data_IF_078278089682
#
_entry.id   IF_078278089682
#
_cell.length_a   1.000
_cell.length_b   1.000
_cell.length_c   1.000
_cell.angle_alpha   90.00
_cell.angle_beta   90.00
_cell.angle_gamma   90.00
#
_symmetry.space_group_name_H-M   'P 1'
#
loop_
_entity.id
_entity.type
_entity.pdbx_description
1 polymer ?
#
# COMPACT_ATOMS: atom_id res chain seq x y z
N UNK A 1 18.74 -20.07 -40.24
CA UNK A 1 20.41 -19.24 -39.53
C UNK A 1 19.25 -18.30 -38.75
N UNK A 2 19.64 -17.62 -37.63
CA UNK A 2 18.95 -16.77 -36.54
C UNK A 2 19.92 -15.58 -36.78
N UNK A 3 19.44 -14.55 -37.47
CA UNK A 3 20.37 -13.28 -37.49
C UNK A 3 21.41 -13.11 -36.59
N UNK A 4 21.97 -12.80 -37.24
CA UNK A 4 23.45 -12.38 -35.74
C UNK A 4 22.50 -10.57 -35.25
N UNK A 5 22.04 -10.24 -35.77
CA UNK A 5 21.31 -8.69 -35.25
C UNK A 5 20.04 -9.24 -34.11
N UNK A 6 19.35 -10.26 -34.61
CA UNK A 6 18.13 -10.90 -33.68
C UNK A 6 18.66 -11.02 -32.57
N UNK A 7 19.83 -11.68 -32.35
CA UNK A 7 20.27 -12.32 -31.24
C UNK A 7 21.16 -11.29 -29.84
N UNK A 8 22.06 -10.40 -30.68
CA UNK A 8 22.71 -9.13 -30.40
C UNK A 8 21.41 -8.57 -29.19
N UNK A 9 19.69 -8.49 -30.14
CA UNK A 9 19.22 -7.07 -29.78
C UNK A 9 18.49 -8.61 -28.71
N UNK A 10 18.05 -9.40 -28.65
CA UNK A 10 17.69 -10.24 -27.77
C UNK A 10 18.95 -10.77 -26.39
N UNK A 11 20.09 -10.44 -26.71
CA UNK A 11 21.31 -10.71 -25.71
C UNK A 11 21.31 -9.18 -24.21
N UNK A 12 21.16 -8.37 -25.52
CA UNK A 12 21.46 -6.83 -25.01
C UNK A 12 19.75 -6.64 -24.11
N UNK A 13 18.97 -6.76 -24.29
CA UNK A 13 17.71 -6.31 -24.14
C UNK A 13 17.55 -7.62 -22.50
N UNK A 14 17.91 -8.94 -22.67
CA UNK A 14 18.59 -9.24 -21.01
C UNK A 14 19.61 -9.35 -19.87
N UNK A 15 20.25 -8.64 -20.63
CA UNK A 15 21.43 -7.75 -20.18
C UNK A 15 20.58 -6.67 -19.29
N UNK A 16 20.06 -5.66 -20.31
CA UNK A 16 19.17 -4.84 -19.52
C UNK A 16 18.82 -4.81 -18.36
N UNK A 17 17.58 -6.62 -18.24
CA UNK A 17 16.87 -6.63 -17.62
C UNK A 17 17.35 -7.18 -16.16
N UNK A 18 18.72 -7.82 -16.52
CA UNK A 18 19.44 -8.78 -15.16
C UNK A 18 19.72 -7.40 -14.68
N UNK A 19 20.47 -5.98 -14.99
CA UNK A 19 21.20 -5.51 -14.45
C UNK A 19 20.05 -4.22 -13.80
N UNK A 20 18.84 -3.85 -14.32
CA UNK A 20 17.46 -3.59 -13.45
C UNK A 20 17.75 -3.91 -12.78
N UNK A 21 17.15 -5.83 -12.68
CA UNK A 21 16.96 -6.17 -11.40
C UNK A 21 18.16 -6.30 -10.54
N UNK A 22 18.94 -6.05 -10.89
CA UNK A 22 20.14 -6.19 -9.78
C UNK A 22 20.19 -4.84 -9.00
N UNK A 23 19.94 -3.63 -9.72
CA UNK A 23 20.34 -2.30 -8.80
C UNK A 23 18.74 -2.17 -8.06
N UNK A 24 17.84 -3.17 -8.52
CA UNK A 24 16.57 -2.98 -7.70
C UNK A 24 16.33 -3.66 -6.79
N UNK A 25 16.97 -4.54 -6.51
CA UNK A 25 17.92 -5.79 -5.68
C UNK A 25 18.65 -5.05 -4.42
N UNK A 26 19.51 -4.46 -4.97
CA UNK A 26 20.57 -3.97 -3.93
C UNK A 26 19.54 -3.36 -2.70
N UNK A 27 18.70 -2.64 -2.46
CA UNK A 27 18.52 -1.73 -1.22
C UNK A 27 17.49 -3.04 -0.48
N UNK A 28 16.85 -3.79 -1.11
CA UNK A 28 16.35 -5.29 -0.22
C UNK A 28 17.36 -5.61 0.19
N UNK A 29 18.59 -6.67 -0.16
CA UNK A 29 19.49 -6.75 0.28
C UNK A 29 20.17 -5.92 1.15
N UNK A 30 20.51 -4.78 0.99
CA UNK A 30 20.94 -4.11 2.10
C UNK A 30 19.76 -4.12 3.22
N UNK A 31 18.72 -4.15 3.36
CA UNK A 31 17.56 -3.79 4.39
C UNK A 31 17.85 -5.35 5.02
N UNK A 32 17.96 -6.44 4.13
CA UNK A 32 18.17 -7.77 4.82
C UNK A 32 19.14 -7.90 5.68
N UNK A 33 20.65 -7.37 5.37
CA UNK A 33 21.72 -7.98 5.72
C UNK A 33 21.96 -6.40 6.93
N UNK A 34 20.73 -5.38 6.97
CA UNK A 34 21.04 -4.74 7.98
C UNK A 34 20.22 -5.37 9.47
N UNK A 35 19.08 -6.43 8.76
CA UNK A 35 18.15 -7.02 9.72
C UNK A 35 18.54 -8.32 10.49
N UNK A 36 19.95 -8.29 10.46
CA UNK A 36 20.98 -9.57 10.39
C UNK A 36 22.21 -9.04 10.92
N UNK A 37 22.06 -7.65 11.06
CA UNK A 37 23.37 -7.39 11.79
C UNK A 37 23.42 -6.98 13.53
N UNK A 38 24.51 -7.02 14.57
CA UNK A 38 23.79 -6.51 15.53
C UNK A 38 24.23 -5.17 16.02
N UNK A 39 24.09 -4.54 17.04
CA UNK A 39 23.83 -3.31 17.25
C UNK A 39 25.26 -3.01 17.38
N UNK A 40 26.79 -3.57 17.33
CA UNK A 40 28.25 -2.74 17.11
C UNK A 40 28.18 -2.62 15.65
N UNK A 41 27.97 -3.16 14.90
CA UNK A 41 28.18 -3.23 13.10
C UNK A 41 27.01 -1.94 12.71
N UNK A 42 25.88 -1.69 13.49
CA UNK A 42 25.42 -0.43 12.28
C UNK A 42 25.62 1.03 13.12
N UNK A 43 25.97 0.60 14.65
CA UNK A 43 26.32 2.19 15.59
C UNK A 43 27.87 2.59 15.06
N UNK A 44 28.60 2.00 14.33
CA UNK A 44 30.13 1.93 13.98
C UNK A 44 30.10 3.00 12.74
N UNK A 45 31.33 3.42 12.84
CA UNK A 45 31.13 4.65 11.94
C UNK A 45 31.18 4.41 10.03
N UNK A 46 30.96 4.90 8.98
CA UNK A 46 30.75 4.78 8.22
C UNK A 46 32.10 4.21 7.31
N UNK A 47 33.39 3.83 8.08
CA UNK A 47 34.52 3.22 7.65
C UNK A 47 34.40 1.57 8.15
N UNK A 48 33.81 1.22 9.04
CA UNK A 48 33.38 0.13 9.28
C UNK A 48 32.22 -0.53 8.99
N UNK A 49 31.61 0.15 7.67
CA UNK A 49 30.22 -0.71 7.60
C UNK A 49 30.61 -1.75 6.67
N UNK A 50 29.92 -2.76 7.07
CA UNK A 50 30.17 -4.20 6.05
C UNK A 50 28.75 -4.17 5.16
N UNK A 51 28.94 -4.88 3.75
CA UNK A 51 27.96 -5.27 3.21
C UNK A 51 26.93 -6.61 4.12
N UNK A 52 27.71 -7.47 4.75
CA UNK A 52 27.00 -8.89 5.13
C UNK A 52 27.80 -8.30 6.56
N UNK A 53 26.55 -9.16 7.15
CA UNK A 53 27.43 -9.13 9.12
C UNK A 53 28.20 -9.87 9.27
N UNK A 54 29.24 -9.41 9.95
CA UNK A 54 30.30 -10.22 10.39
C UNK A 54 29.70 -11.22 12.06
N UNK A 55 28.75 -11.04 11.99
CA UNK A 55 28.06 -11.92 13.33
C UNK A 55 26.46 -12.11 12.95
N UNK A 56 25.96 -12.48 11.81
CA UNK A 56 24.74 -12.51 12.21
C UNK A 56 23.79 -13.17 13.33
N UNK A 57 22.49 -11.99 13.29
CA UNK A 57 22.04 -12.17 14.72
C UNK A 57 20.36 -12.20 14.68
N UNK A 58 19.56 -12.90 14.97
CA UNK A 58 17.99 -12.41 15.21
C UNK A 58 17.98 -11.81 16.19
N UNK A 59 18.47 -11.17 17.11
CA UNK A 59 18.17 -10.03 18.09
C UNK A 59 17.67 -9.01 17.61
N UNK A 60 17.09 -8.67 16.40
CA UNK A 60 16.58 -7.38 16.22
C UNK A 60 15.16 -7.52 16.00
N UNK A 61 14.82 -8.76 15.33
CA UNK A 61 13.55 -9.71 15.53
C UNK A 61 12.80 -9.77 16.88
N UNK A 62 13.91 -10.58 17.76
CA UNK A 62 13.62 -10.80 18.68
C UNK A 62 13.23 -9.90 19.70
N UNK A 63 13.65 -8.68 19.94
CA UNK A 63 13.65 -7.21 20.23
C UNK A 63 12.04 -6.56 19.55
N UNK A 64 11.89 -6.83 18.24
CA UNK A 64 10.52 -6.22 18.01
C UNK A 64 9.36 -6.76 18.60
N UNK A 65 9.69 -7.99 19.63
CA UNK A 65 8.50 -8.81 19.78
C UNK A 65 8.48 -9.00 21.50
N UNK A 66 9.67 -9.26 21.97
CA UNK A 66 10.24 -9.09 23.00
C UNK A 66 10.16 -7.78 24.28
N UNK A 67 10.28 -6.43 22.98
CA UNK A 67 10.57 -5.36 23.63
C UNK A 67 11.78 -5.40 24.76
N UNK A 68 12.46 -6.11 24.48
CA UNK A 68 13.82 -6.06 25.86
C UNK A 68 15.20 -6.58 24.53
N UNK A 69 16.33 -5.99 24.72
CA UNK A 69 17.35 -6.63 24.28
C UNK A 69 18.37 -6.72 25.50
N UNK A 70 19.04 -8.05 25.53
CA UNK A 70 20.44 -7.71 26.57
C UNK A 70 21.31 -7.18 26.06
N UNK A 71 21.61 -7.13 24.90
CA UNK A 71 22.90 -6.68 24.07
C UNK A 71 22.59 -5.20 23.48
N UNK A 72 21.10 -4.50 23.80
CA UNK A 72 20.95 -3.36 23.37
C UNK A 72 21.25 -2.37 24.84
N UNK A 73 20.82 -3.12 26.18
CA UNK A 73 20.45 -2.40 26.90
C UNK A 73 19.39 -1.42 27.53
N UNK A 74 18.27 -1.87 26.37
CA UNK A 74 17.08 -1.15 25.93
C UNK A 74 15.68 -1.77 26.31
N UNK A 75 14.90 -1.33 26.66
CA UNK A 75 13.65 -1.46 26.87
C UNK A 75 12.48 -0.89 26.24
N UNK A 76 11.62 -1.39 25.63
CA UNK A 76 11.12 -0.53 24.78
C UNK A 76 9.10 -1.04 25.13
N UNK A 77 8.19 -0.41 25.91
CA UNK A 77 6.92 -0.31 26.37
C UNK A 77 6.10 -1.00 25.52
N UNK A 78 6.55 -1.20 24.08
CA UNK A 78 5.79 -1.48 23.34
C UNK A 78 6.33 -2.55 22.38
N UNK A 79 5.33 -3.56 21.77
CA UNK A 79 5.80 -4.09 21.12
C UNK A 79 5.55 -3.92 19.42
N UNK A 80 5.88 -4.75 18.46
CA UNK A 80 5.21 -4.45 17.07
C UNK A 80 4.46 -5.38 16.74
N UNK A 81 4.11 -6.56 17.36
CA UNK A 81 2.53 -6.68 17.09
C UNK A 81 1.57 -6.02 17.33
N UNK A 82 1.16 -5.02 18.29
CA UNK A 82 0.11 -4.09 18.42
C UNK A 82 0.05 -2.87 16.75
N UNK A 83 1.01 -2.35 16.73
CA UNK A 83 1.29 -1.39 15.75
C UNK A 83 0.89 -2.52 13.81
N UNK A 84 1.59 -3.76 14.04
CA UNK A 84 1.07 -4.70 13.00
C UNK A 84 -0.65 -4.84 13.03
N UNK A 85 -1.19 -5.22 13.63
CA UNK A 85 -2.74 -5.48 14.20
C UNK A 85 -3.30 -4.47 13.64
N UNK A 86 -2.50 -2.91 14.43
CA UNK A 86 -3.30 -1.63 13.91
C UNK A 86 -3.58 -0.99 12.31
N UNK A 87 -2.26 -1.55 11.50
CA UNK A 87 -1.59 -1.25 9.89
C UNK A 87 -2.63 -2.17 9.40
N UNK A 88 -3.18 -2.97 9.98
CA UNK A 88 -3.61 -4.07 9.12
C UNK A 88 -5.30 -4.23 8.89
N UNK A 89 -5.83 -3.58 10.54
CA UNK A 89 -6.92 -3.66 10.42
C UNK A 89 -7.70 -2.15 9.56
N UNK A 90 -6.50 -1.32 9.91
CA UNK A 90 -6.92 0.01 9.72
C UNK A 90 -6.65 0.32 8.20
N UNK A 91 -5.71 -0.24 7.64
CA UNK A 91 -5.57 -0.45 6.01
C UNK A 91 -6.85 -1.01 5.35
N UNK A 92 -7.06 -2.20 5.90
CA UNK A 92 -7.82 -3.20 5.11
C UNK A 92 -9.47 -2.90 4.90
N UNK A 93 -9.70 -2.02 6.18
CA UNK A 93 -11.14 -1.43 6.52
C UNK A 93 -11.52 -0.11 5.76
N UNK A 94 -10.01 0.77 6.00
CA UNK A 94 -9.59 1.72 5.33
C UNK A 94 -9.84 1.85 3.32
N UNK A 95 -9.05 0.46 2.89
CA UNK A 95 -9.43 0.42 1.69
C UNK A 95 -10.98 -0.34 1.40
N UNK A 96 -11.93 -1.19 2.12
CA UNK A 96 -12.70 -1.56 2.08
C UNK A 96 -13.93 -0.27 1.69
N UNK A 97 -13.60 0.73 2.35
CA UNK A 97 -14.62 1.78 3.00
C UNK A 97 -14.23 2.05 0.69
N UNK A 98 -12.82 2.90 0.99
CA UNK A 98 -12.59 3.56 -0.54
C UNK A 98 -13.03 2.66 -1.54
N UNK A 99 -12.46 1.72 -1.99
CA UNK A 99 -12.96 0.74 -3.35
C UNK A 99 -14.48 0.52 -2.84
N UNK A 100 -14.93 0.53 -2.27
CA UNK A 100 -16.77 0.07 -2.22
C UNK A 100 -17.43 1.39 -2.83
N UNK A 101 -16.91 2.52 -1.65
CA UNK A 101 -17.81 3.24 -2.32
C UNK A 101 -17.47 4.41 -3.59
N UNK A 102 -16.26 4.11 -3.88
CA UNK A 102 -15.58 4.74 -4.77
C UNK A 102 -15.91 3.84 -6.41
N UNK A 103 -15.95 2.28 -5.91
CA UNK A 103 -16.65 1.76 -7.57
C UNK A 103 -17.85 1.87 -7.59
N UNK A 104 -18.93 2.30 -6.27
CA UNK A 104 -20.35 2.64 -6.50
C UNK A 104 -20.41 4.00 -7.22
N UNK A 105 -19.83 4.83 -6.78
CA UNK A 105 -20.02 6.14 -7.11
C UNK A 105 -19.38 5.95 -8.57
N UNK A 106 -18.47 5.72 -8.97
CA UNK A 106 -17.48 5.16 -11.04
C UNK A 106 -18.62 4.69 -11.06
N UNK A 107 -19.44 3.90 -11.15
CA UNK A 107 -20.03 3.12 -11.63
C UNK A 107 -21.53 3.77 -11.81
N UNK A 108 -22.17 5.17 -11.10
CA UNK A 108 -23.06 6.11 -11.20
C UNK A 108 -23.00 6.94 -12.19
N UNK A 109 -21.55 7.44 -11.75
CA UNK A 109 -21.20 8.45 -12.99
C UNK A 109 -20.89 7.86 -14.42
N UNK A 110 -20.40 7.07 -14.83
CA UNK A 110 -20.10 6.14 -15.57
C UNK A 110 -21.54 6.27 -16.43
N UNK A 111 -22.52 5.19 -15.84
CA UNK A 111 -23.70 4.68 -16.50
C UNK A 111 -25.24 5.51 -16.19
N UNK A 112 -25.19 6.30 -15.14
CA UNK A 112 -26.30 7.02 -15.31
C UNK A 112 -26.48 8.42 -15.11
N UNK A 113 -24.73 8.96 -15.92
CA UNK A 113 -24.41 10.28 -15.89
C UNK A 113 -25.01 11.01 -14.56
N UNK A 114 -25.17 10.64 -13.95
CA UNK A 114 -25.60 11.49 -12.56
C UNK A 114 -24.50 11.81 -12.14
N UNK A 115 -24.05 13.48 -11.43
CA UNK A 115 -23.02 14.04 -10.82
C UNK A 115 -21.82 13.99 -11.69
N UNK A 116 -22.64 14.99 -12.77
CA UNK A 116 -21.32 15.12 -14.17
C UNK A 116 -20.14 15.81 -13.71
N UNK A 117 -20.03 16.39 -12.98
CA UNK A 117 -18.89 17.30 -11.66
C UNK A 117 -18.48 16.43 -10.98
N UNK A 118 -18.88 15.48 -10.80
CA UNK A 118 -18.43 14.60 -9.24
C UNK A 118 -16.43 14.54 -9.77
N UNK A 119 -16.35 14.12 -11.24
CA UNK A 119 -14.85 13.56 -11.42
C UNK A 119 -14.09 14.63 -11.35
N UNK A 120 -14.76 16.22 -11.82
CA UNK A 120 -13.78 17.44 -11.67
C UNK A 120 -13.54 18.04 -10.37
N UNK A 121 -14.76 17.67 -9.19
CA UNK A 121 -15.05 18.48 -8.04
C UNK A 121 -14.25 17.17 -6.72
N UNK A 122 -13.89 15.72 -7.62
CA UNK A 122 -12.68 14.79 -6.71
C UNK A 122 -11.29 15.09 -6.84
N UNK A 123 -11.12 15.89 -8.28
CA UNK A 123 -9.88 16.34 -9.09
C UNK A 123 -9.52 17.17 -8.05
N UNK A 124 -10.13 18.04 -8.10
CA UNK A 124 -9.95 19.21 -7.23
C UNK A 124 -9.38 19.18 -6.01
N UNK A 125 -10.43 18.40 -5.23
CA UNK A 125 -10.14 17.97 -3.81
C UNK A 125 -8.72 17.63 -3.49
N UNK A 126 -7.58 16.61 -4.73
CA UNK A 126 -6.67 16.11 -4.37
C UNK A 126 -5.58 17.73 -4.32
N UNK A 127 -6.08 18.55 -5.36
CA UNK A 127 -5.03 19.67 -5.27
C UNK A 127 -4.61 20.26 -3.88
N UNK A 128 -5.26 20.18 -3.21
CA UNK A 128 -5.11 20.95 -1.69
C UNK A 128 -4.52 20.05 -1.42
N UNK A 129 -2.86 20.98 -0.19
CA UNK A 129 -1.99 19.94 -0.01
C UNK A 129 -2.69 19.12 1.21
N UNK A 130 -2.14 17.82 1.68
CA UNK A 130 -2.75 16.91 2.36
C UNK A 130 -2.66 17.66 3.72
N UNK A 131 -1.30 18.56 4.19
CA UNK A 131 -0.95 18.60 5.36
C UNK A 131 -1.66 19.71 5.83
N UNK A 132 -2.35 20.68 5.12
CA UNK A 132 -3.30 21.98 5.17
C UNK A 132 -4.54 21.45 5.55
N UNK A 133 -4.90 20.25 5.20
CA UNK A 133 -6.06 19.65 5.39
C UNK A 133 -6.66 18.86 7.08
N UNK A 134 -5.15 18.08 7.26
CA UNK A 134 -4.94 17.81 8.30
C UNK A 134 -5.45 18.27 9.64
N UNK A 135 -4.95 19.22 10.00
CA UNK A 135 -5.05 20.49 11.22
C UNK A 135 -6.62 20.12 11.60
N UNK A 136 -7.65 20.60 10.32
CA UNK A 136 -8.96 20.59 10.92
C UNK A 136 -9.77 19.56 11.36
N UNK A 137 -9.24 18.65 10.27
CA UNK A 137 -9.65 17.34 10.33
C UNK A 137 -8.87 16.82 11.85
N UNK A 138 -8.12 16.87 12.51
CA UNK A 138 -7.59 16.89 13.70
C UNK A 138 -8.38 17.18 14.82
N UNK A 139 -8.97 18.27 14.56
CA UNK A 139 -9.76 18.68 15.65
C UNK A 139 -10.97 18.46 15.53
N UNK A 140 -11.78 18.02 14.00
CA UNK A 140 -13.05 17.63 14.00
C UNK A 140 -13.11 16.06 14.96
N UNK A 141 -11.82 15.48 14.61
CA UNK A 141 -11.48 13.99 14.66
C UNK A 141 -11.53 13.93 16.66
N UNK A 142 -10.51 15.23 17.06
CA UNK A 142 -11.35 15.20 18.57
C UNK A 142 -12.25 15.21 19.49
N UNK A 143 -13.06 16.41 18.52
CA UNK A 143 -14.55 16.38 19.04
C UNK A 143 -15.22 15.03 19.23
N UNK A 144 -15.08 14.47 17.84
CA UNK A 144 -16.01 13.18 17.81
C UNK A 144 -15.88 12.23 18.31
N UNK A 145 -14.38 12.25 19.55
CA UNK A 145 -13.53 11.16 19.78
C UNK A 145 -12.90 10.01 19.15
N UNK A 146 -12.89 10.41 17.98
CA UNK A 146 -11.84 9.59 16.51
C UNK A 146 -10.59 9.29 16.87
N UNK A 147 -9.78 10.10 17.71
CA UNK A 147 -8.79 9.98 17.84
C UNK A 147 -7.93 8.93 18.57
N UNK A 148 -7.14 7.94 18.48
CA UNK A 148 -6.51 7.13 18.93
C UNK A 148 -7.44 5.68 18.32
N UNK A 149 -8.29 6.02 17.69
CA UNK A 149 -9.44 4.75 17.57
C UNK A 149 -9.14 3.89 16.16
N UNK A 150 -9.24 2.63 15.90
CA UNK A 150 -9.05 2.08 14.68
C UNK A 150 -10.21 2.29 13.74
N UNK A 151 -11.29 2.56 13.85
CA UNK A 151 -12.62 3.09 12.98
C UNK A 151 -12.44 4.37 12.75
N UNK A 152 -11.65 5.32 13.86
CA UNK A 152 -11.71 6.68 13.21
C UNK A 152 -10.41 6.61 12.13
N UNK A 153 -9.25 5.91 12.30
CA UNK A 153 -8.51 5.80 11.66
C UNK A 153 -8.63 5.24 10.39
N UNK A 154 -9.54 4.39 9.93
CA UNK A 154 -9.70 3.49 8.96
C UNK A 154 -10.81 4.13 8.26
N UNK A 155 -11.96 5.26 8.94
CA UNK A 155 -13.07 5.94 8.34
C UNK A 155 -11.96 7.22 7.02
N UNK A 156 -10.72 7.80 8.14
CA UNK A 156 -10.13 8.80 7.17
C UNK A 156 -8.96 8.57 6.31
N UNK A 157 -8.52 6.99 6.53
CA UNK A 157 -7.88 6.27 5.31
C UNK A 157 -8.79 6.03 3.75
N UNK A 158 -10.25 5.57 4.20
CA UNK A 158 -11.33 5.69 3.24
C UNK A 158 -11.41 6.49 2.73
N UNK A 159 -11.89 7.75 3.49
CA UNK A 159 -12.10 9.14 2.36
C UNK A 159 -11.07 9.83 1.58
N UNK A 160 -9.86 9.46 1.97
CA UNK A 160 -8.54 10.30 1.13
C UNK A 160 -8.29 9.61 0.57
N UNK A 161 -8.46 7.81 0.42
CA UNK A 161 -8.04 7.13 -1.30
C UNK A 161 -9.21 6.64 -1.27
N UNK A 162 -10.65 6.96 -1.52
CA UNK A 162 -11.95 7.41 -2.28
C UNK A 162 -11.32 7.57 -3.69
N UNK A 163 -10.68 8.79 -4.09
CA UNK A 163 -10.63 9.49 -4.82
C UNK A 163 -9.72 8.49 -6.22
N UNK A 164 -9.04 7.74 -5.40
CA UNK A 164 -8.06 7.17 -6.16
C UNK A 164 -9.01 5.91 -6.33
N UNK A 165 -9.53 5.12 -5.86
CA UNK A 165 -10.99 3.83 -6.00
C UNK A 165 -11.44 4.23 -6.99
N UNK A 166 -12.08 5.47 -6.81
CA UNK A 166 -12.88 6.35 -7.94
C UNK A 166 -12.78 6.53 -9.61
N UNK A 167 -11.30 6.96 -9.27
CA UNK A 167 -10.89 7.54 -10.46
C UNK A 167 -10.35 6.18 -11.24
N UNK A 168 -9.83 5.46 -10.87
CA UNK A 168 -9.05 3.82 -11.46
C UNK A 168 -10.75 3.18 -11.89
N UNK A 169 -11.31 3.10 -11.32
CA UNK A 169 -12.53 2.15 -11.48
C UNK A 169 -13.76 3.13 -12.89
N UNK A 170 -13.42 4.19 -12.53
CA UNK A 170 -14.54 5.38 -14.08
C UNK A 170 -13.34 4.80 -14.95
N UNK A 171 -12.47 4.90 -15.15
CA UNK A 171 -11.48 4.30 -16.10
C UNK A 171 -12.39 3.12 -16.79
N UNK A 172 -11.98 2.07 -16.05
CA UNK A 172 -12.47 0.70 -16.21
C UNK A 172 -13.57 0.48 -17.23
N UNK A 173 -15.00 1.40 -16.21
CA UNK A 173 -16.31 1.41 -16.02
C UNK A 173 -16.64 2.01 -17.69
N UNK A 174 -15.95 2.78 -18.12
CA UNK A 174 -15.52 3.16 -19.30
C UNK A 174 -15.36 2.71 -20.57
N UNK A 175 -14.43 1.33 -20.22
CA UNK A 175 -13.94 0.70 -21.32
C UNK A 175 -14.90 -0.49 -21.32
N UNK A 176 -16.59 -0.75 -20.85
CA UNK A 176 -16.83 -1.94 -20.84
C UNK A 176 -17.89 -1.55 -21.70
N UNK A 177 -18.23 -2.00 -22.91
CA UNK A 177 -19.40 -2.08 -23.88
C UNK A 177 -20.38 -1.81 -23.12
N UNK A 178 -21.53 -0.23 -23.64
CA UNK A 178 -23.06 -0.27 -22.92
C UNK A 178 -23.69 -1.23 -23.39
N UNK A 179 -23.77 -2.10 -24.58
CA UNK A 179 -24.44 -2.50 -25.42
C UNK A 179 -24.92 -4.14 -24.55
N UNK A 180 -23.65 -4.49 -23.99
CA UNK A 180 -24.16 -5.94 -22.96
C UNK A 180 -24.83 -5.27 -21.84
N UNK A 181 -24.49 -4.23 -21.05
CA UNK A 181 -25.31 -3.92 -20.12
C UNK A 181 -26.79 -3.51 -20.22
N UNK A 182 -26.90 -2.63 -21.71
CA UNK A 182 -28.43 -2.74 -22.44
C UNK A 182 -29.44 -3.98 -22.57
N UNK A 183 -28.50 -5.45 -23.31
CA UNK A 183 -29.15 -6.79 -23.22
C UNK A 183 -29.53 -7.24 -22.09
N UNK A 184 -28.71 -7.15 -20.90
CA UNK A 184 -29.19 -7.25 -20.16
C UNK A 184 -30.17 -6.56 -19.07
N UNK A 185 -30.88 -5.75 -19.40
CA UNK A 185 -31.62 -4.90 -19.34
C UNK A 185 -33.12 -5.31 -19.69
N UNK A 186 -33.05 -5.36 -21.68
CA UNK A 186 -33.98 -5.51 -21.98
C UNK A 186 -34.43 -7.56 -21.98
N UNK A 187 -33.61 -7.97 -21.26
CA UNK A 187 -33.73 -9.52 -20.32
C UNK A 187 -34.48 -9.00 -19.11
N UNK A 188 -35.01 -8.13 -18.74
CA UNK A 188 -35.62 -7.97 -17.66
C UNK A 188 -34.45 -7.74 -16.13
N UNK A 189 -32.95 -7.81 -16.32
CA UNK A 189 -32.57 -7.58 -14.93
C UNK A 189 -33.06 -6.30 -15.00
N UNK A 190 -32.73 -5.73 -13.54
CA UNK A 190 -32.63 -4.49 -13.20
C UNK A 190 -31.45 -3.82 -12.78
N UNK A 191 -31.47 -2.90 -12.72
CA UNK A 191 -29.74 -1.89 -12.91
C UNK A 191 -28.76 -2.91 -11.95
N UNK A 192 -29.33 -2.76 -10.56
CA UNK A 192 -28.42 -3.68 -9.20
C UNK A 192 -27.81 -4.85 -10.18
N UNK A 193 -28.85 -5.81 -10.30
CA UNK A 193 -28.64 -7.15 -11.04
C UNK A 193 -27.70 -6.88 -12.38
N UNK A 194 -27.51 -6.07 -12.98
CA UNK A 194 -26.76 -6.00 -14.10
C UNK A 194 -25.17 -5.25 -13.27
N UNK A 195 -25.41 -4.33 -12.19
CA UNK A 195 -24.33 -4.28 -11.94
C UNK A 195 -23.27 -5.32 -11.41
N UNK A 196 -23.78 -5.88 -10.58
CA UNK A 196 -23.32 -7.33 -9.81
C UNK A 196 -23.10 -8.64 -10.58
N UNK A 197 -24.21 -8.09 -11.68
CA UNK A 197 -24.06 -10.08 -12.43
C UNK A 197 -22.96 -9.90 -14.02
N UNK A 198 -23.45 -9.21 -14.27
CA UNK A 198 -22.87 -8.65 -15.51
C UNK A 198 -21.30 -7.30 -15.55
N UNK A 199 -21.29 -6.54 -14.85
CA UNK A 199 -20.65 -5.42 -15.25
C UNK A 199 -19.43 -5.36 -14.32
N UNK A 200 -19.52 -5.93 -12.75
CA UNK A 200 -18.71 -6.07 -11.78
C UNK A 200 -17.67 -7.19 -11.84
N UNK A 201 -18.29 -8.52 -12.49
CA UNK A 201 -17.44 -9.36 -13.04
C UNK A 201 -16.79 -9.05 -14.02
N UNK A 202 -17.04 -8.33 -15.09
CA UNK A 202 -16.40 -7.76 -16.49
C UNK A 202 -14.88 -7.06 -15.91
N UNK A 203 -15.04 -6.52 -14.64
CA UNK A 203 -13.99 -5.41 -14.41
C UNK A 203 -12.99 -6.11 -13.01
N UNK A 204 -13.84 -7.24 -12.77
CA UNK A 204 -13.02 -7.62 -11.15
C UNK A 204 -11.27 -7.67 -11.84
N UNK A 205 -10.76 -7.86 -12.45
CA UNK A 205 -9.28 -8.04 -12.83
C UNK A 205 -8.69 -6.23 -12.34
N UNK A 206 -9.34 -5.51 -12.89
CA UNK A 206 -8.78 -3.59 -12.47
C UNK A 206 -9.76 -3.83 -10.89
N UNK A 207 -10.35 -4.09 -10.98
CA UNK A 207 -10.82 -3.90 -9.14
C UNK A 207 -10.05 -4.89 -8.54
N UNK A 208 -9.38 -6.09 -8.50
CA UNK A 208 -8.36 -6.13 -7.56
C UNK A 208 -6.92 -5.77 -7.74
N UNK A 209 -7.24 -4.48 -8.75
CA UNK A 209 -5.23 -3.94 -8.70
C UNK A 209 -5.72 -2.75 -7.83
N UNK A 210 -7.17 -2.14 -8.16
CA UNK A 210 -7.30 -1.23 -7.70
C UNK A 210 -7.52 -1.04 -5.85
N UNK A 211 -7.67 -2.72 -5.54
CA UNK A 211 -7.90 -3.35 -4.14
C UNK A 211 -6.51 -2.86 -3.57
N UNK A 212 -5.71 -3.74 -4.44
CA UNK A 212 -4.03 -3.72 -3.98
C UNK A 212 -2.93 -2.12 -3.95
N UNK A 213 -3.79 -1.33 -4.89
CA UNK A 213 -2.90 0.13 -4.93
C UNK A 213 -3.28 0.96 -3.72
N UNK A 214 -4.59 0.99 -3.35
CA UNK A 214 -5.32 1.49 -2.38
C UNK A 214 -5.25 1.21 -1.16
N UNK A 215 -4.74 -0.20 -0.78
CA UNK A 215 -4.44 -1.12 0.33
C UNK A 215 -2.81 -0.39 0.36
N UNK A 216 -1.91 -0.30 -0.99
CA UNK A 216 -0.89 -0.05 -0.43
C UNK A 216 -0.33 1.48 -0.02
N UNK A 217 -1.12 2.65 -0.62
CA UNK A 217 -1.07 3.69 0.03
C UNK A 217 -1.96 3.88 1.37
N UNK A 218 -2.96 2.87 1.89
CA UNK A 218 -3.51 3.01 2.83
C UNK A 218 -1.92 2.45 4.24
N UNK A 219 -1.38 1.46 3.76
CA UNK A 219 -0.68 0.87 4.66
C UNK A 219 0.63 1.60 4.95
N UNK A 220 1.41 2.18 4.19
CA UNK A 220 2.33 3.08 3.56
C UNK A 220 2.21 4.25 4.26
N UNK A 221 0.74 4.74 5.06
CA UNK A 221 0.84 5.63 5.03
C UNK A 221 1.24 6.28 6.58
N UNK A 222 2.10 6.90 6.80
CA UNK A 222 2.72 7.80 8.16
C UNK A 222 2.34 9.18 8.31
N UNK A 223 1.60 10.34 7.55
CA UNK A 223 1.84 11.45 8.20
C UNK A 223 -0.03 11.58 8.37
N UNK A 224 -0.89 11.25 8.25
CA UNK A 224 -2.17 10.80 9.01
C UNK A 224 -2.16 9.95 10.34
N UNK A 225 -1.67 8.85 9.96
CA UNK A 225 -1.95 8.34 11.51
C UNK A 225 -0.68 8.81 12.51
N UNK A 226 -0.06 9.50 12.25
CA UNK A 226 1.02 10.28 12.87
C UNK A 226 0.07 11.36 13.74
N UNK A 227 -0.86 11.80 12.83
CA UNK A 227 -1.55 12.70 13.37
C UNK A 227 -2.88 12.46 14.04
N UNK A 228 -3.34 11.22 13.66
CA UNK A 228 -4.56 10.88 14.39
C UNK A 228 -4.56 9.91 15.43
N UNK A 229 -3.15 8.84 15.61
CA UNK A 229 -2.97 7.99 16.67
C UNK A 229 -1.94 8.80 18.14
N UNK A 230 -2.18 8.01 18.70
CA UNK A 230 -1.37 7.81 20.23
C UNK A 230 -0.88 7.30 20.32
N UNK A 231 -1.52 6.01 20.99
CA UNK A 231 -1.43 5.14 22.36
C UNK A 231 -1.87 3.31 21.32
N UNK A 232 -3.12 3.73 21.28
CA UNK A 232 -3.46 2.36 20.92
C UNK A 232 -3.50 1.49 19.57
N UNK A 233 -3.77 2.97 19.16
CA UNK A 233 -3.60 2.34 17.24
C UNK A 233 -2.74 2.69 16.72
N UNK A 234 -1.78 2.79 17.22
CA UNK A 234 -0.36 3.40 16.02
C UNK A 234 -0.06 1.87 15.17
N UNK A 235 0.43 2.42 13.98
CA UNK A 235 0.75 2.14 12.83
C UNK A 235 2.00 1.69 12.77
N UNK A 236 2.17 0.83 12.03
CA UNK A 236 3.92 0.06 11.14
C UNK A 236 4.25 1.43 11.46
N UNK A 237 4.41 2.61 10.00
CA UNK A 237 4.97 3.32 9.73
C UNK A 237 5.53 4.08 11.31
N UNK A 238 4.54 4.55 11.66
CA UNK A 238 4.51 5.80 13.30
C UNK A 238 5.36 4.74 14.08
N UNK A 239 5.43 3.70 14.27
CA UNK A 239 5.98 3.02 15.22
C UNK A 239 7.37 3.06 14.88
N UNK A 240 7.63 2.52 13.57
CA UNK A 240 8.98 2.79 12.65
C UNK A 240 10.04 3.52 13.21
N UNK A 241 8.92 4.68 13.16
CA UNK A 241 9.43 6.27 13.26
C UNK A 241 10.53 6.51 14.37
N UNK A 242 9.30 6.01 15.61
CA UNK A 242 9.27 5.89 17.13
C UNK A 242 10.64 4.95 17.58
N UNK A 243 11.40 3.91 16.96
CA UNK A 243 12.44 2.62 17.38
C UNK A 243 14.08 3.89 17.12
N UNK A 244 13.63 4.70 18.18
CA UNK A 244 15.07 5.32 18.04
C UNK A 244 15.09 5.21 19.66
N UNK A 245 16.38 5.72 20.09
CA UNK A 245 16.87 5.69 21.34
C UNK A 245 18.01 7.32 21.96
N UNK A 246 18.11 7.57 22.66
CA UNK A 246 18.87 8.68 23.28
C UNK A 246 20.31 7.96 23.37
N UNK A 247 20.59 7.11 23.64
CA UNK A 247 21.77 6.63 23.57
C UNK A 247 22.52 5.80 22.64
N UNK A 248 21.37 5.00 21.68
CA UNK A 248 21.72 4.63 20.58
C UNK A 248 21.68 5.39 19.39
N UNK A 249 20.60 6.43 19.67
CA UNK A 249 19.98 7.25 17.88
C UNK A 249 18.87 5.97 17.76
N UNK A 250 19.40 6.30 16.10
CA UNK A 250 18.31 5.27 15.28
C UNK A 250 18.73 3.85 15.62
N UNK A 251 17.64 3.12 15.57
CA UNK A 251 17.95 1.75 15.46
C UNK A 251 17.76 0.83 14.13
N UNK A 252 18.88 0.96 13.00
CA UNK A 252 18.48 0.68 12.05
C UNK A 252 18.68 -0.98 12.06
N UNK A 253 19.10 -1.95 13.03
CA UNK A 253 18.78 -3.35 12.99
C UNK A 253 17.11 -3.73 12.84
N UNK A 254 16.54 -3.05 13.67
CA UNK A 254 15.07 -3.38 14.61
C UNK A 254 14.44 -2.52 13.54
N UNK A 255 14.55 -1.45 12.96
CA UNK A 255 14.09 -0.73 11.39
C UNK A 255 13.65 -2.07 10.92
N UNK A 256 14.90 -2.54 10.02
CA UNK A 256 15.12 -2.92 9.33
C UNK A 256 14.59 -4.34 9.11
N UNK A 257 14.52 -5.11 10.21
CA UNK A 257 13.56 -6.05 11.02
C UNK A 257 12.40 -5.99 10.94
N UNK A 258 11.55 -5.46 11.09
CA UNK A 258 10.50 -4.50 10.73
C UNK A 258 9.82 -4.48 9.47
N UNK A 259 10.77 -3.02 8.52
CA UNK A 259 10.44 -2.89 6.84
C UNK A 259 10.11 -4.37 6.81
N UNK A 260 10.96 -5.30 6.88
CA UNK A 260 10.99 -7.02 6.07
C UNK A 260 9.59 -7.76 6.60
N UNK A 261 9.40 -7.65 7.77
CA UNK A 261 7.93 -7.99 8.24
C UNK A 261 6.94 -7.27 7.60
N UNK A 262 7.17 -6.06 7.47
CA UNK A 262 6.07 -4.83 6.81
C UNK A 262 5.66 -4.86 5.46
N UNK A 263 6.83 -5.99 4.99
CA UNK A 263 6.59 -6.24 3.37
C UNK A 263 5.73 -7.21 3.01
N UNK A 264 5.58 -8.55 4.26
CA UNK A 264 4.69 -9.23 3.94
C UNK A 264 2.86 -9.15 3.80
N UNK A 265 2.40 -8.08 4.29
CA UNK A 265 1.55 -7.84 3.82
C UNK A 265 1.12 -7.59 2.33
N UNK A 266 1.58 -6.75 1.54
CA UNK A 266 1.39 -6.24 0.61
C UNK A 266 1.98 -7.26 -0.72
N UNK A 267 3.00 -7.77 -0.33
CA UNK A 267 3.60 -8.81 -0.94
C UNK A 267 2.76 -10.19 -1.38
N UNK A 268 1.88 -10.83 -0.35
CA UNK A 268 1.08 -11.79 -0.06
C UNK A 268 -0.22 -11.10 -0.97
N UNK A 269 -0.90 -10.19 -0.56
CA UNK A 269 -1.90 -9.51 -1.41
C UNK A 269 -1.82 -9.33 -2.78
N UNK A 270 -0.12 -8.80 -3.32
CA UNK A 270 0.34 -8.62 -4.85
C UNK A 270 0.53 -10.13 -5.41
N UNK A 271 0.58 -11.33 -4.66
CA UNK A 271 0.82 -12.25 -5.20
C UNK A 271 -0.56 -12.93 -5.49
N UNK A 272 -1.56 -12.78 -4.28
CA UNK A 272 -2.95 -13.24 -4.35
C UNK A 272 -4.02 -12.62 -5.93
N UNK A 273 -2.93 -11.50 -6.41
CA UNK A 273 -3.63 -10.54 -7.40
C UNK A 273 -3.28 -10.89 -8.88
N UNK A 274 -1.88 -11.35 -8.43
CA UNK A 274 -1.31 -11.28 -9.71
C UNK A 274 -1.84 -11.99 -10.92
N UNK A 275 -2.75 -13.23 -10.89
CA UNK A 275 -3.18 -13.36 -11.96
C UNK A 275 -4.30 -12.78 -12.52
N UNK A 276 -4.96 -11.93 -11.70
CA UNK A 276 -5.65 -10.66 -12.25
C UNK A 276 -5.14 -10.03 -13.03
N UNK A 277 -3.58 -9.48 -12.19
CA UNK A 277 -3.03 -8.17 -13.24
C UNK A 277 -2.44 -8.84 -14.94
N UNK A 278 -1.96 -9.66 -15.01
CA UNK A 278 -1.75 -10.20 -16.20
C UNK A 278 -2.87 -10.22 -17.18
N UNK A 279 -3.83 -10.31 -16.93
CA UNK A 279 -4.86 -10.69 -17.87
C UNK A 279 -5.17 -8.88 -17.93
N UNK A 280 -5.31 -8.58 -17.52
CA UNK A 280 -5.53 -6.74 -17.70
C UNK A 280 -4.70 -5.81 -18.32
N UNK A 281 -3.44 -6.13 -18.53
CA UNK A 281 -2.55 -5.70 -19.41
C UNK A 281 -2.65 -6.51 -20.45
N UNK A 282 -3.05 -7.52 -20.83
CA UNK A 282 -3.00 -7.70 -22.17
C UNK A 282 -4.20 -7.41 -23.16
N UNK A 283 -5.12 -7.46 -22.28
CA UNK A 283 -6.69 -6.63 -22.86
C UNK A 283 -5.97 -4.69 -23.56
N UNK A 284 -5.51 -4.16 -23.12
CA UNK A 284 -4.97 -2.96 -23.29
C UNK A 284 -4.46 -2.84 -24.92
N UNK A 285 -3.28 -3.68 -24.84
CA UNK A 285 -2.31 -4.03 -25.70
C UNK A 285 -2.12 -5.04 -26.92
N UNK A 286 -3.77 -4.72 -27.21
CA UNK A 286 -5.05 -5.28 -28.19
C UNK A 286 -5.47 -4.32 -29.07
N UNK A 287 -5.44 -2.91 -28.56
CA UNK A 287 -6.60 -1.58 -29.29
C UNK A 287 -5.11 -0.76 -30.38
N UNK A 288 -4.08 -1.56 -30.68
CA UNK A 288 -3.04 -1.10 -32.30
C UNK A 288 -3.63 -1.62 -32.88
#
# INVERSE_FOLDING_TARGET
>A
MMNRRSFLLGAGRYLLILLASVIALIPIVWMTTMAFKPAPEWTSGIEQLSWLPREPTLDNFRFLFTGRSAKLLVAIDRIALGPMISSLVCATLGTLIAVTVGTLAAYGVSRFRVGQNLPLSILQLRLFPPLAVMIPVMIMWAYLHLIDTWWGLSLIYGIVTLPFAFWLMMTFFDDVPREIEEAALVEGCTPWRVFRRVTLPMVKAPLATTILFVFILNWSDYAIALLLTRKDWITIPVYMNALSTAMTGQMYGAKAALGLIAAIPPIVLGILIQKHLVRGLTFGALKQ
#
